data_IF_288597169926
#
_entry.id   IF_288597169926
#
_cell.length_a   1.000
_cell.length_b   1.000
_cell.length_c   1.000
_cell.angle_alpha   90.00
_cell.angle_beta   90.00
_cell.angle_gamma   90.00
#
_symmetry.space_group_name_H-M   'P 1'
#
loop_
_entity.id
_entity.type
_entity.pdbx_description
1 polymer ?
#
# COMPACT_ATOMS: atom_id res chain seq x y z
N UNK A 1 69.00 -6.24 75.34
CA UNK A 1 69.12 -6.41 74.37
C UNK A 1 67.99 -6.59 72.92
N UNK A 2 67.85 -5.78 71.81
CA UNK A 2 66.76 -6.01 70.89
C UNK A 2 66.93 -7.25 70.49
N UNK A 3 65.40 -7.64 70.05
CA UNK A 3 65.02 -8.50 68.66
C UNK A 3 63.39 -8.91 69.17
N UNK A 4 62.32 -8.45 68.72
CA UNK A 4 62.49 -8.56 66.39
C UNK A 4 61.54 -9.42 66.39
N UNK A 5 60.16 -8.84 66.01
CA UNK A 5 59.28 -9.53 64.84
C UNK A 5 58.28 -10.56 65.00
N UNK A 6 56.92 -10.03 64.09
CA UNK A 6 56.17 -11.12 63.51
C UNK A 6 55.48 -11.71 64.64
N UNK A 7 54.12 -11.40 64.37
CA UNK A 7 52.63 -11.94 64.84
C UNK A 7 52.08 -12.17 63.31
N UNK A 8 51.53 -13.49 63.33
CA UNK A 8 51.00 -14.44 62.09
C UNK A 8 49.31 -13.72 62.14
N UNK A 9 49.16 -13.70 61.15
CA UNK A 9 47.69 -13.01 60.81
C UNK A 9 47.12 -14.78 60.80
N UNK A 10 45.85 -14.64 60.90
CA UNK A 10 44.52 -15.66 60.49
C UNK A 10 43.36 -14.84 59.84
N UNK A 11 43.19 -15.67 58.56
CA UNK A 11 42.50 -15.03 57.74
C UNK A 11 41.01 -15.31 58.08
N UNK A 12 40.04 -14.25 58.23
CA UNK A 12 38.79 -14.99 57.75
C UNK A 12 38.15 -14.42 56.30
N UNK A 13 37.71 -15.58 55.70
CA UNK A 13 37.46 -15.33 54.36
C UNK A 13 35.78 -14.60 54.54
N UNK A 14 35.22 -13.35 54.02
CA UNK A 14 34.02 -12.65 54.25
C UNK A 14 33.61 -12.75 52.92
N UNK A 15 32.64 -13.72 52.65
CA UNK A 15 31.64 -13.43 51.62
C UNK A 15 31.08 -12.13 50.92
N UNK A 16 31.64 -11.51 49.98
CA UNK A 16 30.92 -9.94 49.34
C UNK A 16 29.91 -10.17 48.82
N UNK A 17 28.52 -10.23 49.36
CA UNK A 17 27.52 -10.12 48.60
C UNK A 17 27.53 -8.53 47.62
N UNK A 18 27.58 -8.79 46.18
CA UNK A 18 27.58 -7.38 45.38
C UNK A 18 26.32 -7.64 44.69
N UNK A 19 25.53 -6.83 45.98
CA UNK A 19 24.02 -6.42 45.25
C UNK A 19 24.27 -5.61 44.45
N UNK A 20 24.65 -6.12 43.28
CA UNK A 20 24.33 -5.36 41.80
C UNK A 20 22.83 -4.37 42.07
N UNK A 21 22.66 -3.56 42.52
CA UNK A 21 21.64 -2.35 42.03
C UNK A 21 21.32 -1.89 40.35
N UNK A 22 20.24 -2.85 39.73
CA UNK A 22 20.07 -3.29 38.93
C UNK A 22 19.80 -1.40 38.37
N UNK A 23 20.13 -0.26 38.45
CA UNK A 23 19.72 0.89 38.19
C UNK A 23 19.01 0.66 36.47
N UNK A 24 17.48 0.26 36.09
CA UNK A 24 17.12 0.33 34.97
C UNK A 24 16.78 1.73 35.10
N UNK A 25 17.57 2.27 33.93
CA UNK A 25 17.25 3.62 33.18
C UNK A 25 15.28 3.77 32.62
N UNK A 26 15.10 4.19 33.76
CA UNK A 26 13.39 4.65 33.57
C UNK A 26 13.68 5.98 33.04
N UNK A 27 13.57 6.48 32.27
CA UNK A 27 13.39 8.07 31.99
C UNK A 27 11.75 8.23 31.80
N UNK A 28 11.88 9.39 33.05
CA UNK A 28 10.71 9.25 33.88
C UNK A 28 9.68 10.02 33.43
N UNK A 29 9.75 10.54 32.33
CA UNK A 29 8.41 11.36 31.67
C UNK A 29 7.74 10.17 30.26
N UNK A 30 6.86 10.29 31.52
CA UNK A 30 5.42 9.53 30.26
C UNK A 30 4.76 10.06 29.89
N UNK A 31 5.05 11.13 28.69
CA UNK A 31 4.61 12.00 27.86
C UNK A 31 3.28 11.38 27.55
N UNK A 32 1.97 11.64 28.60
CA UNK A 32 0.64 11.10 28.02
C UNK A 32 0.52 12.33 27.32
N UNK A 33 0.25 12.03 25.80
CA UNK A 33 -0.08 13.19 24.88
C UNK A 33 -1.91 12.67 25.13
N UNK A 34 -2.27 14.07 25.43
CA UNK A 34 -3.71 14.16 25.68
C UNK A 34 -4.83 14.21 24.73
N UNK A 35 -4.46 14.59 23.17
CA UNK A 35 -5.22 13.71 21.98
C UNK A 35 -4.20 12.96 21.30
N UNK A 36 -4.75 12.23 20.94
CA UNK A 36 -4.17 11.21 19.96
C UNK A 36 -4.23 12.59 18.35
N UNK A 37 -3.56 12.28 17.42
CA UNK A 37 -3.34 13.37 16.35
C UNK A 37 -4.22 12.93 15.56
N UNK A 38 -5.53 12.22 15.58
CA UNK A 38 -6.36 11.94 14.69
C UNK A 38 -7.44 12.78 15.08
N UNK A 39 -7.30 13.13 16.25
CA UNK A 39 -8.48 13.95 17.11
C UNK A 39 -8.64 15.61 15.86
N UNK A 40 -7.62 15.70 15.35
CA UNK A 40 -7.43 17.38 14.91
C UNK A 40 -7.56 17.01 13.08
N UNK A 41 -8.60 15.94 13.44
CA UNK A 41 -8.98 16.40 11.46
C UNK A 41 -9.68 17.39 11.57
N UNK A 42 -9.75 17.59 10.59
CA UNK A 42 -11.15 18.74 10.04
C UNK A 42 -12.63 17.89 10.20
N UNK A 43 -13.67 18.23 10.99
CA UNK A 43 -14.90 17.44 11.02
C UNK A 43 -15.69 17.73 9.59
N UNK A 44 -16.07 18.56 9.04
CA UNK A 44 -16.36 18.56 7.71
C UNK A 44 -15.31 17.73 6.72
N UNK A 45 -13.99 17.18 6.78
CA UNK A 45 -13.45 16.19 6.18
C UNK A 45 -14.23 14.59 6.53
N UNK A 46 -15.49 14.56 6.76
CA UNK A 46 -15.65 13.14 7.25
C UNK A 46 -15.18 12.06 7.36
N UNK A 47 -13.63 12.41 7.94
CA UNK A 47 -13.02 10.73 8.69
C UNK A 47 -11.99 10.79 8.05
N UNK A 48 -12.32 11.58 6.88
CA UNK A 48 -10.83 11.80 5.98
C UNK A 48 -9.50 12.39 7.37
N UNK A 49 -8.37 11.85 7.08
CA UNK A 49 -6.99 11.75 8.24
C UNK A 49 -6.27 13.07 7.22
N UNK A 50 -5.55 12.82 6.42
CA UNK A 50 -4.72 12.99 5.64
C UNK A 50 -3.39 13.14 5.70
N UNK A 51 -2.35 13.95 5.42
CA UNK A 51 -0.78 14.39 6.34
C UNK A 51 -1.06 14.55 7.65
N UNK A 52 0.05 13.52 8.37
CA UNK A 52 0.43 14.42 9.92
C UNK A 52 1.22 15.42 9.65
N UNK A 53 2.07 15.48 9.27
CA UNK A 53 3.35 15.78 8.62
C UNK A 53 3.49 16.45 7.31
N UNK A 54 2.56 17.58 6.68
CA UNK A 54 2.72 17.76 5.42
C UNK A 54 4.26 17.69 4.76
N UNK A 55 4.62 18.61 5.54
CA UNK A 55 6.32 19.11 4.32
C UNK A 55 7.28 17.49 4.55
N UNK A 56 7.08 16.72 5.22
CA UNK A 56 7.88 15.11 5.32
C UNK A 56 7.12 14.00 4.41
N UNK A 57 6.02 14.88 3.83
CA UNK A 57 4.54 13.57 3.40
C UNK A 57 4.46 12.39 4.12
N UNK A 58 4.71 12.87 5.90
CA UNK A 58 4.11 11.38 6.44
C UNK A 58 2.61 11.39 6.59
N UNK A 59 2.16 10.79 6.22
CA UNK A 59 0.75 10.55 6.43
C UNK A 59 0.28 9.45 8.25
N UNK A 60 -1.01 10.32 8.58
CA UNK A 60 -1.34 9.59 9.91
C UNK A 60 -1.18 8.16 9.70
N UNK A 61 -1.19 7.47 8.41
CA UNK A 61 -1.61 5.72 8.13
C UNK A 61 0.03 5.65 8.90
N UNK A 62 0.71 6.25 8.00
CA UNK A 62 2.11 5.75 8.01
C UNK A 62 3.02 5.95 9.80
N UNK A 63 2.33 6.09 10.63
CA UNK A 63 2.62 6.18 12.09
C UNK A 63 2.74 4.83 12.26
N UNK A 64 1.56 4.13 11.73
CA UNK A 64 1.20 3.08 12.37
C UNK A 64 1.99 1.74 11.03
N UNK A 65 2.20 1.87 9.68
CA UNK A 65 2.25 1.49 8.75
C UNK A 65 3.45 1.79 7.83
N UNK A 66 4.70 1.77 8.64
CA UNK A 66 5.70 2.81 8.64
C UNK A 66 6.79 2.16 7.23
N UNK A 67 6.44 0.88 7.36
CA UNK A 67 6.70 -0.11 5.71
C UNK A 67 6.39 0.51 4.09
N UNK A 68 5.20 0.75 4.32
CA UNK A 68 4.23 0.58 3.42
C UNK A 68 4.36 2.04 3.11
N UNK A 69 4.78 3.13 3.95
CA UNK A 69 4.58 4.73 4.22
C UNK A 69 6.03 4.96 3.13
N UNK A 70 6.71 3.85 3.59
CA UNK A 70 8.48 4.66 3.57
C UNK A 70 8.49 3.91 1.64
N UNK A 71 7.41 3.25 1.27
CA UNK A 71 7.44 3.24 -0.09
C UNK A 71 6.56 3.67 -1.34
N UNK A 72 5.59 4.01 -0.47
CA UNK A 72 4.21 5.05 -1.22
C UNK A 72 4.87 6.45 -1.47
N UNK A 73 5.83 6.93 -0.50
CA UNK A 73 6.37 8.51 -0.53
C UNK A 73 7.58 8.53 -1.96
N UNK A 74 7.76 7.10 -2.15
CA UNK A 74 8.94 7.29 -3.36
C UNK A 74 7.52 6.98 -5.11
N UNK A 75 6.82 7.08 -4.52
CA UNK A 75 5.69 6.82 -5.45
C UNK A 75 5.21 8.22 -6.95
N UNK A 76 4.69 8.66 -7.86
CA UNK A 76 3.94 9.48 -8.76
C UNK A 76 2.85 9.92 -7.60
N UNK A 77 1.99 8.99 -6.80
CA UNK A 77 0.44 9.12 -6.48
C UNK A 77 0.97 10.25 -4.84
N UNK A 78 2.38 10.34 -4.52
CA UNK A 78 2.52 10.92 -3.23
C UNK A 78 3.18 12.26 -3.30
N UNK A 79 3.29 12.73 -5.40
CA UNK A 79 3.86 14.10 -5.62
C UNK A 79 2.83 14.41 -6.63
N UNK A 80 1.62 13.67 -6.27
CA UNK A 80 0.64 14.48 -7.32
C UNK A 80 -0.13 15.41 -7.55
N UNK A 81 0.20 16.53 -6.49
CA UNK A 81 0.10 17.64 -6.62
C UNK A 81 0.94 18.52 -6.97
N UNK A 82 2.33 18.25 -6.55
CA UNK A 82 2.92 19.19 -7.36
C UNK A 82 3.32 18.98 -8.93
N UNK A 83 3.46 17.77 -8.79
CA UNK A 83 3.35 17.52 -10.58
C UNK A 83 2.06 18.30 -11.44
N UNK A 84 1.07 18.19 -10.82
CA UNK A 84 -0.28 19.14 -11.31
C UNK A 84 0.33 20.31 -11.51
N UNK A 85 0.66 21.00 -10.48
CA UNK A 85 0.86 22.28 -9.99
C UNK A 85 2.14 22.90 -11.07
N UNK A 86 2.93 21.34 -11.47
CA UNK A 86 4.06 21.76 -12.02
C UNK A 86 3.85 21.88 -13.94
N UNK A 87 2.77 21.34 -14.41
CA UNK A 87 1.98 21.16 -15.24
C UNK A 87 1.61 22.58 -15.96
N UNK A 88 1.15 23.39 -16.01
CA UNK A 88 1.07 24.87 -15.75
C UNK A 88 0.00 24.79 -16.36
N UNK A 89 -0.71 23.72 -16.38
CA UNK A 89 -2.43 23.48 -16.60
C UNK A 89 -3.32 23.37 -15.50
N UNK A 90 -2.92 23.60 -14.20
CA UNK A 90 -3.52 22.92 -13.09
C UNK A 90 -4.78 24.19 -13.46
N UNK A 91 -6.38 23.41 -12.86
CA UNK A 91 -7.56 23.61 -12.76
C UNK A 91 -8.29 22.69 -11.43
N UNK A 92 -9.65 23.52 -11.50
CA UNK A 92 -10.33 22.65 -9.99
C UNK A 92 -10.46 21.80 -10.60
N UNK A 93 -11.35 21.33 -11.84
CA UNK A 93 -11.50 19.99 -12.00
C UNK A 93 -10.08 18.98 -12.00
N UNK A 94 -9.45 19.22 -12.20
CA UNK A 94 -8.10 18.56 -11.65
C UNK A 94 -7.66 17.99 -10.16
N UNK A 95 -8.37 18.47 -9.53
CA UNK A 95 -7.85 18.44 -8.18
C UNK A 95 -8.71 17.31 -7.33
N UNK A 96 -9.46 17.10 -7.97
CA UNK A 96 -10.50 15.70 -6.82
C UNK A 96 -9.43 14.43 -7.87
N UNK A 97 -9.04 14.73 -8.31
CA UNK A 97 -7.73 13.27 -8.57
C UNK A 97 -6.57 13.16 -8.56
N UNK A 98 -6.03 14.48 -7.60
CA UNK A 98 -4.70 14.93 -7.20
C UNK A 98 -4.69 15.54 -5.77
N UNK A 99 -5.92 15.20 -5.11
CA UNK A 99 -5.90 15.22 -3.80
C UNK A 99 -6.57 13.89 -3.01
N UNK A 100 -6.91 13.99 -1.51
CA UNK A 100 -7.57 13.04 -1.13
C UNK A 100 -8.69 13.45 -1.09
N UNK A 101 -10.08 12.41 -1.40
CA UNK A 101 -10.92 13.01 -1.90
C UNK A 101 -12.44 11.75 -2.01
N UNK A 102 -13.40 11.83 -2.86
CA UNK A 102 -14.44 10.96 -3.00
C UNK A 102 -13.68 9.77 -4.25
N UNK A 103 -12.99 10.57 -4.83
CA UNK A 103 -12.51 9.71 -6.10
C UNK A 103 -11.41 8.60 -5.90
N UNK A 104 -11.54 7.38 -6.44
CA UNK A 104 -11.06 6.08 -6.35
C UNK A 104 -10.88 5.52 -4.75
N UNK A 105 -11.88 5.82 -3.96
CA UNK A 105 -12.42 4.84 -3.12
C UNK A 105 -13.89 4.76 -3.17
N UNK A 106 -14.36 4.19 -1.94
CA UNK A 106 -16.14 3.49 -1.74
C UNK A 106 -16.93 5.00 -1.50
N UNK A 107 -16.38 5.90 -0.85
CA UNK A 107 -17.51 7.18 -0.19
C UNK A 107 -18.04 7.68 -1.83
N UNK A 108 -19.62 7.46 -1.62
CA UNK A 108 -20.35 8.02 -2.61
C UNK A 108 -20.42 10.10 -2.42
N UNK A 109 -20.28 10.28 -1.54
CA UNK A 109 -20.21 11.72 -1.06
C UNK A 109 -19.15 12.43 -1.20
N UNK A 110 -19.50 13.42 -2.64
CA UNK A 110 -17.60 13.87 -3.35
C UNK A 110 -17.70 14.95 -2.32
N UNK A 111 -18.24 15.55 -1.33
CA UNK A 111 -18.14 16.94 -0.36
C UNK A 111 -17.47 16.17 0.97
N UNK A 112 -15.97 15.75 0.81
CA UNK A 112 -15.19 15.42 1.66
C UNK A 112 -14.10 15.64 1.00
N UNK A 113 -12.73 15.69 2.56
CA UNK A 113 -11.55 15.87 2.32
C UNK A 113 -10.96 17.11 1.37
N UNK A 114 -10.39 17.20 1.00
CA UNK A 114 -10.18 18.14 -0.37
C UNK A 114 -11.01 19.44 -0.73
N UNK A 115 -11.61 18.85 -1.03
CA UNK A 115 -13.25 19.71 -1.86
C UNK A 115 -14.05 20.53 -0.98
N UNK A 116 -14.21 20.42 0.15
CA UNK A 116 -14.63 20.97 1.57
C UNK A 116 -13.57 21.89 2.69
N UNK A 117 -12.41 21.33 2.58
CA UNK A 117 -11.70 21.83 3.56
C UNK A 117 -10.85 23.09 3.09
N UNK A 118 -10.01 22.57 1.43
CA UNK A 118 -9.11 23.16 1.36
C UNK A 118 -7.59 22.82 1.71
N UNK A 119 -7.71 22.21 2.75
CA UNK A 119 -6.49 22.09 3.85
C UNK A 119 -5.32 21.00 2.96
N UNK A 120 -3.84 21.60 2.87
CA UNK A 120 -3.34 20.87 2.14
C UNK A 120 -2.42 19.75 2.87
N UNK A 121 -2.85 19.32 3.92
CA UNK A 121 -2.62 18.07 4.61
C UNK A 121 -3.60 17.16 3.56
N UNK A 122 -4.48 17.40 2.26
CA UNK A 122 -5.06 16.25 1.69
C UNK A 122 -4.67 16.58 0.34
N UNK A 123 -3.32 17.12 0.07
CA UNK A 123 -2.64 17.51 -1.09
C UNK A 123 -2.26 15.92 -1.64
N UNK A 124 -2.10 15.69 -2.90
CA UNK A 124 -1.93 14.11 -3.69
C UNK A 124 -2.93 13.06 -2.90
N UNK A 125 -2.25 12.48 -3.58
CA UNK A 125 -3.32 10.22 -3.72
C UNK A 125 -2.39 10.26 -2.93
N UNK A 126 -2.81 9.43 -1.45
CA UNK A 126 -3.03 9.37 -0.06
C UNK A 126 -3.16 8.13 0.03
N UNK A 127 -3.41 7.64 1.12
CA UNK A 127 -3.75 6.26 1.32
C UNK A 127 -5.43 6.38 1.54
N UNK A 128 -6.12 6.82 1.74
CA UNK A 128 -7.20 7.36 2.32
C UNK A 128 -8.12 7.55 0.31
N UNK A 129 -7.71 7.75 -0.12
CA UNK A 129 -7.75 8.60 -2.12
C UNK A 129 -8.60 6.61 -2.48
N UNK A 130 -8.01 5.82 -2.07
CA UNK A 130 -7.98 3.97 -2.23
C UNK A 130 -8.66 3.35 -0.97
N UNK A 131 -8.24 3.68 -0.20
CA UNK A 131 -8.69 3.29 1.40
C UNK A 131 -9.82 3.64 2.18
N UNK A 132 -10.59 5.17 1.51
CA UNK A 132 -11.03 5.66 2.34
C UNK A 132 -11.09 6.23 3.54
N UNK A 133 -12.14 6.30 4.48
CA UNK A 133 -11.83 7.57 5.34
C UNK A 133 -10.84 6.38 6.76
N UNK A 134 -10.45 6.94 6.95
CA UNK A 134 -9.14 6.34 8.16
C UNK A 134 -9.70 6.49 9.38
N UNK A 135 -10.91 7.64 10.25
CA UNK A 135 -10.79 7.59 11.57
C UNK A 135 -11.35 6.25 12.22
N UNK A 136 -12.69 5.95 11.80
CA UNK A 136 -12.65 4.10 12.60
C UNK A 136 -11.50 3.73 12.26
N UNK A 137 -10.46 3.31 11.70
CA UNK A 137 -9.76 2.40 11.55
C UNK A 137 -8.82 3.06 12.73
N UNK A 138 -8.36 3.61 12.81
CA UNK A 138 -7.29 4.60 14.06
C UNK A 138 -7.99 4.41 15.15
N UNK A 139 -8.87 4.87 15.67
CA UNK A 139 -9.71 4.82 16.81
C UNK A 139 -9.93 2.92 17.42
N UNK A 140 -9.91 2.31 16.26
CA UNK A 140 -10.40 0.75 16.35
C UNK A 140 -9.60 -0.19 15.40
N UNK A 141 -8.24 -0.47 15.14
CA UNK A 141 -7.86 -1.13 14.33
C UNK A 141 -7.79 -2.25 14.26
N UNK A 142 -7.86 -3.00 14.89
CA UNK A 142 -8.23 -4.38 14.98
C UNK A 142 -9.76 -4.70 14.50
N UNK A 143 -10.68 -3.68 14.65
CA UNK A 143 -12.09 -3.97 14.60
C UNK A 143 -12.53 -3.41 12.79
N UNK A 144 -12.07 -2.42 12.47
CA UNK A 144 -12.46 -1.93 10.89
C UNK A 144 -10.79 -1.95 10.38
N UNK A 145 -11.07 -2.44 8.89
CA UNK A 145 -10.05 -2.91 8.05
C UNK A 145 -10.38 -1.76 6.50
N UNK A 146 -9.48 -0.60 6.50
CA UNK A 146 -9.92 -0.21 5.21
C UNK A 146 -9.45 -0.97 4.31
N UNK A 147 -10.23 -1.06 3.52
CA UNK A 147 -10.42 -2.17 1.78
C UNK A 147 -10.34 -1.02 0.59
N UNK A 148 -8.96 -1.48 -0.34
CA UNK A 148 -9.46 -0.64 -1.63
C UNK A 148 -10.07 -1.99 -2.38
N UNK A 149 -10.26 -1.49 -3.64
CA UNK A 149 -11.08 -2.04 -4.63
C UNK A 149 -10.09 -2.77 -5.87
N UNK A 150 -10.26 -3.76 -5.66
CA UNK A 150 -9.32 -4.68 -6.60
C UNK A 150 -10.07 -4.74 -8.09
N UNK A 151 -11.35 -3.86 -8.34
CA UNK A 151 -11.91 -3.91 -9.92
C UNK A 151 -11.21 -2.88 -10.74
N UNK A 152 -11.74 -3.11 -11.87
CA UNK A 152 -11.56 -2.18 -12.68
C UNK A 152 -12.33 -1.82 -13.87
N UNK A 153 -12.74 -0.88 -14.82
CA UNK A 153 -13.82 -0.94 -15.70
C UNK A 153 -14.04 0.55 -15.93
N UNK A 154 -14.90 0.66 -16.63
CA UNK A 154 -15.15 2.22 -17.10
C UNK A 154 -16.46 2.52 -16.40
N UNK A 155 -16.97 1.90 -15.89
CA UNK A 155 -18.42 1.79 -15.13
C UNK A 155 -18.48 1.70 -13.37
N UNK A 156 -16.70 1.40 -13.34
CA UNK A 156 -16.68 1.10 -12.19
C UNK A 156 -16.76 2.50 -11.00
N UNK A 157 -17.46 2.44 -10.27
CA UNK A 157 -17.40 3.73 -9.44
C UNK A 157 -16.25 3.58 -7.83
N UNK A 158 -15.23 3.06 -8.50
CA UNK A 158 -14.30 2.54 -7.20
C UNK A 158 -12.66 2.57 -8.20
N UNK A 159 -11.35 2.74 -7.22
CA UNK A 159 -10.59 2.12 -7.38
C UNK A 159 -9.85 3.26 -8.65
N UNK A 160 -8.91 2.45 -9.30
CA UNK A 160 -8.22 3.05 -10.27
C UNK A 160 -8.54 4.04 -11.39
N UNK A 161 -9.98 3.38 -11.99
CA UNK A 161 -10.75 4.24 -13.28
C UNK A 161 -10.88 5.10 -12.72
N UNK A 162 -11.26 5.58 -11.94
CA UNK A 162 -11.84 7.40 -11.16
C UNK A 162 -10.76 8.60 -11.40
N UNK A 163 -9.90 7.63 -11.51
CA UNK A 163 -8.79 8.85 -11.77
C UNK A 163 -8.32 8.58 -13.19
N UNK A 164 -8.14 7.53 -13.68
CA UNK A 164 -7.56 6.86 -14.91
C UNK A 164 -8.43 6.79 -15.96
N UNK A 165 -9.16 7.69 -16.14
CA UNK A 165 -10.06 7.83 -17.46
C UNK A 165 -9.78 9.29 -18.20
N UNK A 166 -10.52 9.07 -19.16
CA UNK A 166 -11.22 9.96 -20.40
C UNK A 166 -9.50 10.47 -21.09
N UNK A 167 -9.95 11.69 -21.31
CA UNK A 167 -8.81 12.27 -22.25
C UNK A 167 -7.30 12.20 -21.77
N UNK A 168 -7.37 12.52 -20.40
CA UNK A 168 -6.12 12.92 -20.26
C UNK A 168 -5.06 11.86 -19.76
N UNK A 169 -6.10 10.95 -19.24
CA UNK A 169 -5.63 9.42 -18.34
C UNK A 169 -6.63 8.10 -18.61
N UNK A 170 -6.23 7.66 -20.29
CA UNK A 170 -7.71 6.89 -20.91
C UNK A 170 -7.28 5.52 -20.51
N UNK A 171 -6.50 5.22 -19.14
CA UNK A 171 -5.86 3.86 -19.16
C UNK A 171 -6.74 2.96 -18.74
N UNK A 172 -8.01 3.37 -18.22
CA UNK A 172 -9.31 2.48 -18.18
C UNK A 172 -9.64 1.69 -19.42
N UNK A 173 -9.98 2.68 -20.03
CA UNK A 173 -10.54 2.36 -21.80
C UNK A 173 -9.79 1.58 -22.29
N UNK A 174 -8.35 2.26 -22.59
CA UNK A 174 -7.23 1.18 -23.25
C UNK A 174 -7.43 -0.21 -22.71
N UNK A 175 -7.48 -0.13 -21.29
CA UNK A 175 -7.32 -1.46 -20.27
C UNK A 175 -8.57 -2.61 -20.89
N UNK A 176 -9.64 -1.84 -20.87
CA UNK A 176 -10.86 -2.73 -21.32
C UNK A 176 -10.72 -3.21 -22.72
N UNK A 177 -10.26 -2.63 -23.40
CA UNK A 177 -10.06 -2.92 -25.05
C UNK A 177 -8.99 -4.15 -24.90
N UNK A 178 -8.14 -3.93 -24.28
CA UNK A 178 -7.44 -5.02 -24.24
C UNK A 178 -7.55 -6.78 -23.89
N UNK A 179 -6.62 -7.79 -24.00
CA UNK A 179 -7.14 -9.15 -23.94
C UNK A 179 -7.06 -9.64 -22.14
N UNK A 180 -6.76 -8.95 -21.12
CA UNK A 180 -6.37 -8.61 -19.68
C UNK A 180 -8.26 -8.13 -19.59
N UNK A 181 -8.20 -6.59 -20.14
CA UNK A 181 -9.61 -6.06 -19.67
C UNK A 181 -11.02 -7.09 -19.95
N UNK A 182 -10.77 -7.92 -21.37
CA UNK A 182 -11.77 -8.03 -22.10
C UNK A 182 -11.86 -9.44 -21.56
N UNK A 183 -11.17 -9.92 -20.88
CA UNK A 183 -11.20 -11.60 -20.27
C UNK A 183 -11.67 -12.57 -21.75
N UNK A 184 -11.46 -12.75 -22.77
CA UNK A 184 -11.70 -14.03 -23.65
C UNK A 184 -11.93 -15.40 -23.05
N UNK A 185 -10.73 -15.26 -22.24
CA UNK A 185 -10.47 -16.53 -21.55
C UNK A 185 -10.51 -16.59 -19.64
N UNK A 186 -10.82 -15.42 -19.60
CA UNK A 186 -11.07 -15.50 -17.87
C UNK A 186 -12.23 -16.49 -17.01
N UNK A 187 -13.48 -16.71 -17.79
CA UNK A 187 -14.58 -17.94 -16.78
C UNK A 187 -13.68 -18.79 -17.29
N UNK A 188 -13.47 -19.26 -18.34
CA UNK A 188 -12.58 -20.63 -18.75
C UNK A 188 -11.79 -21.05 -18.01
N UNK A 189 -10.90 -20.30 -17.95
CA UNK A 189 -8.75 -20.32 -17.35
C UNK A 189 -9.00 -20.18 -15.87
N UNK A 190 -9.90 -19.43 -15.54
CA UNK A 190 -9.77 -18.61 -13.99
C UNK A 190 -10.65 -19.62 -13.36
N UNK A 191 -11.59 -20.37 -14.05
CA UNK A 191 -12.48 -21.18 -12.73
C UNK A 191 -11.63 -22.67 -12.63
N UNK A 192 -10.37 -22.76 -13.09
CA UNK A 192 -9.26 -24.32 -13.26
C UNK A 192 -8.08 -23.56 -12.31
N UNK A 193 -7.82 -24.43 -11.58
CA UNK A 193 -6.64 -23.80 -10.36
C UNK A 193 -5.25 -23.97 -10.88
N UNK A 194 -4.99 -24.75 -11.94
CA UNK A 194 -3.38 -24.56 -12.43
C UNK A 194 -3.36 -23.37 -13.54
N UNK A 195 -4.65 -23.06 -14.07
CA UNK A 195 -5.04 -21.81 -15.10
C UNK A 195 -5.19 -20.56 -14.83
N UNK A 196 -5.79 -20.79 -13.31
CA UNK A 196 -6.56 -19.73 -12.81
C UNK A 196 -4.99 -18.32 -12.44
N UNK A 197 -4.01 -19.34 -11.89
CA UNK A 197 -2.76 -18.14 -11.55
C UNK A 197 -2.33 -17.22 -12.99
N UNK A 198 -2.57 -17.55 -14.09
CA UNK A 198 -2.73 -16.75 -14.97
C UNK A 198 -3.87 -15.96 -15.96
N UNK A 199 -4.88 -16.19 -15.44
CA UNK A 199 -6.20 -15.96 -15.79
C UNK A 199 -7.45 -15.77 -15.29
N UNK A 200 -7.47 -15.62 -13.72
CA UNK A 200 -8.07 -15.22 -12.69
C UNK A 200 -7.38 -13.80 -12.23
N UNK A 201 -7.49 -12.44 -12.63
CA UNK A 201 -7.00 -11.50 -11.88
C UNK A 201 -6.41 -11.96 -9.98
N UNK A 202 -7.31 -12.26 -9.23
CA UNK A 202 -7.23 -12.50 -7.63
C UNK A 202 -6.09 -13.66 -7.23
N UNK A 203 -6.10 -14.81 -8.24
CA UNK A 203 -5.27 -15.59 -8.12
C UNK A 203 -3.95 -15.46 -9.29
N UNK A 204 -3.96 -14.55 -9.87
CA UNK A 204 -2.78 -13.99 -10.05
C UNK A 204 -1.98 -13.20 -9.53
N UNK A 205 -2.45 -12.22 -8.95
CA UNK A 205 -2.03 -11.25 -8.08
C UNK A 205 -1.09 -12.48 -6.87
N UNK A 206 -2.24 -13.37 -6.09
CA UNK A 206 -1.85 -14.49 -5.15
C UNK A 206 -0.80 -15.35 -5.70
N UNK A 207 -1.24 -16.22 -6.12
CA UNK A 207 -0.30 -17.27 -6.83
C UNK A 207 0.88 -17.06 -7.95
N UNK A 208 0.31 -16.05 -8.41
CA UNK A 208 2.11 -15.55 -9.51
C UNK A 208 2.63 -14.55 -8.62
N UNK A 209 2.40 -13.39 -8.22
CA UNK A 209 3.43 -12.22 -7.58
C UNK A 209 3.43 -12.54 -6.28
N UNK A 210 2.72 -13.29 -5.40
CA UNK A 210 2.74 -13.78 -4.04
C UNK A 210 2.84 -12.71 -3.10
N UNK A 211 1.57 -11.65 -3.59
CA UNK A 211 0.87 -10.73 -3.17
C UNK A 211 -0.38 -10.85 -1.74
N UNK A 212 -0.04 -11.48 -0.74
CA UNK A 212 -1.08 -11.47 0.51
C UNK A 212 -1.90 -9.88 0.83
N UNK A 213 -3.24 -10.04 0.06
CA UNK A 213 -4.10 -8.97 0.48
C UNK A 213 -5.15 -9.12 0.84
N UNK A 214 -5.43 -8.05 1.31
CA UNK A 214 -7.29 -7.96 1.52
C UNK A 214 -7.63 -6.86 0.62
N UNK A 215 -8.48 -7.01 0.22
CA UNK A 215 -9.41 -5.48 -0.71
C UNK A 215 -10.83 -6.21 -0.89
N UNK A 216 -11.68 -5.03 -1.25
CA UNK A 216 -13.22 -5.40 -1.02
C UNK A 216 -14.04 -6.73 -1.59
N UNK A 217 -13.04 -6.86 -2.42
CA UNK A 217 -13.77 -8.12 -3.57
C UNK A 217 -13.19 -9.39 -3.13
N UNK A 218 -12.41 -9.83 -2.33
CA UNK A 218 -11.79 -10.69 -2.06
C UNK A 218 -12.34 -11.89 -1.24
N UNK A 219 -12.61 -13.19 -1.93
CA UNK A 219 -13.86 -14.26 -1.77
C UNK A 219 -15.14 -13.89 -1.76
N UNK A 220 -15.32 -13.17 -2.65
CA UNK A 220 -16.77 -13.35 -3.19
C UNK A 220 -17.32 -13.84 -3.92
N UNK A 221 -16.24 -14.85 -4.40
CA UNK A 221 -16.77 -16.04 -5.16
C UNK A 221 -16.48 -15.87 -6.89
N UNK A 222 -16.84 -14.39 -7.27
CA UNK A 222 -16.64 -13.47 -8.63
C UNK A 222 -15.31 -14.12 -9.63
N UNK A 223 -15.05 -14.42 -10.33
CA UNK A 223 -13.82 -14.61 -11.48
C UNK A 223 -13.94 -13.49 -11.73
N UNK A 224 -12.94 -12.75 -11.53
CA UNK A 224 -12.38 -11.92 -12.22
C UNK A 224 -10.90 -11.59 -12.99
N UNK A 225 -11.28 -10.24 -14.15
CA UNK A 225 -10.07 -10.24 -15.03
C UNK A 225 -8.82 -9.86 -14.26
N UNK A 226 -7.81 -9.77 -15.53
CA UNK A 226 -6.17 -9.01 -15.13
C UNK A 226 -6.90 -7.62 -14.58
N UNK A 227 -6.69 -7.11 -14.30
CA UNK A 227 -7.00 -5.83 -13.30
C UNK A 227 -5.56 -5.23 -12.98
N UNK A 228 -5.33 -3.77 -12.95
CA UNK A 228 -4.20 -2.59 -12.41
C UNK A 228 -3.46 -3.38 -11.62
N UNK A 229 -4.02 -3.73 -10.61
CA UNK A 229 -3.04 -4.38 -9.09
C UNK A 229 -2.44 -5.40 -9.35
N UNK A 230 -2.75 -6.23 -10.49
CA UNK A 230 -1.89 -7.27 -10.55
C UNK A 230 -0.56 -7.27 -11.45
N UNK A 231 -0.18 -6.17 -12.05
CA UNK A 231 1.00 -5.23 -12.87
C UNK A 231 1.30 -4.36 -12.11
N UNK A 232 0.64 -3.63 -11.17
CA UNK A 232 0.89 -2.42 -10.70
C UNK A 232 0.87 -2.67 -9.34
N UNK A 233 1.98 -2.29 -8.28
CA UNK A 233 1.92 -2.14 -6.51
C UNK A 233 1.59 -0.46 -6.21
N UNK A 234 0.38 -0.20 -5.95
CA UNK A 234 -0.24 1.08 -5.48
C UNK A 234 0.55 1.93 -4.22
N UNK A 235 1.09 0.67 -3.86
CA UNK A 235 2.19 0.87 -2.54
C UNK A 235 3.92 1.37 -3.23
N UNK A 236 4.14 1.24 -4.36
CA UNK A 236 5.57 1.61 -4.92
C UNK A 236 6.40 0.29 -5.19
N UNK A 237 7.00 0.40 -5.93
CA UNK A 237 8.06 -0.75 -6.37
C UNK A 237 9.55 -0.12 -7.39
N UNK A 238 10.25 -1.08 -7.27
CA UNK A 238 12.22 -0.75 -7.79
C UNK A 238 11.60 -0.75 -9.15
N UNK A 239 10.67 -0.97 -10.21
CA UNK A 239 10.20 -0.74 -11.05
C UNK A 239 9.79 0.82 -11.47
N UNK A 240 9.91 0.97 -12.90
CA UNK A 240 9.11 2.05 -13.13
C UNK A 240 7.51 1.91 -13.10
N UNK A 241 6.81 3.52 -13.51
CA UNK A 241 5.58 2.88 -13.07
C UNK A 241 5.24 1.86 -12.03
N UNK A 242 6.04 1.80 -10.94
CA UNK A 242 4.82 0.96 -9.88
C UNK A 242 5.17 -0.82 -10.67
N UNK A 243 5.95 -0.81 -11.59
CA UNK A 243 5.32 -2.74 -11.63
C UNK A 243 6.14 -3.68 -10.59
N UNK A 244 5.51 -4.56 -10.41
CA UNK A 244 5.51 -6.02 -9.50
C UNK A 244 7.01 -6.25 -10.03
N UNK A 245 7.54 -6.61 -11.76
CA UNK A 245 8.79 -6.61 -12.02
C UNK A 245 9.23 -6.10 -13.28
N UNK A 246 10.21 -6.24 -13.46
CA UNK A 246 11.08 -5.49 -14.77
C UNK A 246 10.20 -6.15 -15.99
N UNK A 247 10.37 -5.04 -17.32
CA UNK A 247 9.80 -5.51 -18.36
C UNK A 247 11.32 -5.00 -19.30
N UNK A 248 12.25 -5.23 -18.82
CA UNK A 248 13.81 -4.82 -19.69
C UNK A 248 14.22 -6.19 -19.81
N UNK A 249 13.86 -6.99 -18.76
CA UNK A 249 14.80 -8.58 -18.96
C UNK A 249 14.20 -9.47 -19.76
N UNK A 250 14.22 -9.98 -20.81
CA UNK A 250 13.45 -11.43 -21.47
C UNK A 250 13.33 -12.53 -21.30
N UNK A 251 13.44 -12.57 -19.87
CA UNK A 251 13.53 -13.88 -18.86
C UNK A 251 12.09 -13.97 -18.16
N UNK A 252 12.02 -14.98 -17.46
CA UNK A 252 11.44 -15.79 -16.07
C UNK A 252 11.26 -14.57 -14.88
N UNK A 253 12.17 -13.28 -15.07
CA UNK A 253 11.75 -12.29 -13.78
C UNK A 253 11.02 -11.25 -14.84
N UNK A 254 10.86 -11.15 -15.84
CA UNK A 254 10.10 -10.79 -16.95
C UNK A 254 8.59 -10.11 -16.28
N UNK A 255 7.83 -9.15 -16.29
CA UNK A 255 6.28 -9.07 -15.82
C UNK A 255 5.77 -9.63 -16.56
N UNK A 256 5.85 -9.25 -18.06
CA UNK A 256 4.78 -10.28 -19.05
C UNK A 256 5.15 -11.70 -19.14
N UNK A 257 6.09 -12.57 -18.83
CA UNK A 257 6.95 -13.49 -19.19
C UNK A 257 6.78 -14.48 -17.96
N UNK A 258 6.16 -13.81 -17.01
CA UNK A 258 5.54 -14.44 -15.75
C UNK A 258 4.75 -15.55 -16.44
N UNK A 259 3.77 -14.80 -16.92
CA UNK A 259 2.11 -15.57 -17.62
C UNK A 259 2.59 -15.54 -18.62
N UNK A 260 3.11 -14.87 -19.87
CA UNK A 260 3.31 -15.34 -21.33
C UNK A 260 4.44 -16.19 -21.53
N UNK A 261 5.40 -17.28 -20.59
CA UNK A 261 6.48 -18.11 -21.29
C UNK A 261 6.49 -18.52 -22.81
N UNK A 262 7.55 -18.25 -23.46
CA UNK A 262 8.01 -18.91 -24.82
C UNK A 262 8.57 -20.51 -25.19
N UNK A 263 8.38 -20.85 -24.06
CA UNK A 263 8.83 -22.56 -23.93
C UNK A 263 7.50 -23.35 -24.07
N UNK A 264 7.78 -24.42 -24.84
CA UNK A 264 6.68 -25.65 -25.02
C UNK A 264 6.48 -26.52 -23.87
N UNK A 265 7.38 -26.20 -22.69
CA UNK A 265 6.99 -27.32 -21.85
C UNK A 265 6.10 -26.84 -20.81
N UNK A 266 4.93 -27.23 -20.76
CA UNK A 266 3.33 -26.92 -21.03
C UNK A 266 3.34 -27.11 -19.14
N UNK A 267 2.83 -25.78 -18.21
CA UNK A 267 2.23 -25.77 -16.82
C UNK A 267 0.83 -26.95 -16.75
N UNK A 268 0.91 -27.41 -17.45
CA UNK A 268 -0.38 -28.28 -18.25
C UNK A 268 -0.71 -29.38 -19.34
N UNK A 269 -1.41 -30.45 -18.84
CA UNK A 269 -1.60 -31.21 -20.17
C UNK A 269 -2.29 -30.77 -21.71
N UNK A 270 -2.51 -29.13 -21.37
CA UNK A 270 -2.90 -28.83 -22.97
C UNK A 270 -2.08 -28.12 -23.82
N UNK A 271 -1.03 -28.46 -23.85
CA UNK A 271 0.27 -27.80 -24.34
C UNK A 271 0.64 -26.37 -24.53
N UNK A 272 1.36 -26.25 -25.30
CA UNK A 272 2.41 -24.85 -25.06
C UNK A 272 1.57 -23.54 -25.14
N UNK A 273 1.49 -22.82 -24.30
CA UNK A 273 0.68 -21.26 -23.96
C UNK A 273 1.09 -20.48 -24.70
N UNK A 274 0.79 -20.42 -25.88
CA UNK A 274 2.04 -18.75 -26.73
C UNK A 274 2.36 -18.40 -26.03
N UNK A 275 3.33 -17.43 -26.23
CA UNK A 275 3.54 -16.07 -26.40
C UNK A 275 2.54 -15.27 -27.20
N UNK A 276 1.40 -14.60 -26.84
CA UNK A 276 0.74 -13.55 -26.81
C UNK A 276 1.75 -12.44 -27.12
N UNK A 277 1.61 -11.92 -28.57
CA UNK A 277 2.39 -10.96 -29.11
C UNK A 277 1.13 -10.86 -30.65
#
# INVERSE_FOLDING_TARGET
>A
MKLGSRIRVATITLATFLIVGIWGCVDGDTIYSEQPAWEEAPPEALGFLGYELFNSGQTLCGQCHAGVQAEWIGTAHADAWAGLQSSGHAASYCEGCHTVGALGNAVTNPNVGWAVTNDPRFHDVQCESCHGPGISHVSAPAAERPLASFEAGTNVQNGCGECHNGTHHPFVEQWAQSAHGAGPNTAYAGSRGSCARCHEGQAALEQTFGVDAEYLEKGDGEIRTITCVVCHDPHGSPFDGQLRASINVPDRTNLCMTCHTRRGEPWSSHGPHAAQG
#
